data_IF_965222911521
#
_entry.id   IF_965222911521
#
_cell.length_a   1.000
_cell.length_b   1.000
_cell.length_c   1.000
_cell.angle_alpha   90.00
_cell.angle_beta   90.00
_cell.angle_gamma   90.00
#
_symmetry.space_group_name_H-M   'P 1'
#
loop_
_entity.id
_entity.type
_entity.pdbx_description
1 polymer ?
#
# COMPACT_ATOMS: atom_id res chain seq x y z
N UNK A 1 23.31 -2.96 -4.94
CA UNK A 1 22.47 -2.17 -3.91
C UNK A 1 20.99 -2.19 -4.89
N UNK A 2 20.02 -2.06 -3.54
CA UNK A 2 18.70 -1.38 -4.30
C UNK A 2 17.96 -1.57 -3.18
N UNK A 3 17.73 -0.90 -2.25
CA UNK A 3 17.01 0.44 -1.60
C UNK A 3 16.23 1.68 -2.41
N UNK A 4 15.27 2.05 -2.48
CA UNK A 4 14.76 3.10 -3.29
C UNK A 4 14.98 4.18 -2.13
N UNK A 5 16.26 5.01 -2.68
CA UNK A 5 16.21 6.35 -3.06
C UNK A 5 15.76 6.99 -4.68
N UNK A 6 14.88 7.83 -4.77
CA UNK A 6 15.00 7.58 -6.24
C UNK A 6 16.25 8.73 -6.52
N UNK A 7 17.14 8.03 -7.48
CA UNK A 7 17.90 8.59 -8.61
C UNK A 7 18.51 8.18 -10.02
N UNK A 8 18.31 8.80 -10.54
CA UNK A 8 18.55 8.64 -12.01
C UNK A 8 20.12 9.22 -12.08
N UNK A 9 20.88 8.88 -12.80
CA UNK A 9 22.57 9.05 -13.33
C UNK A 9 22.10 9.84 -14.60
N UNK A 10 22.28 11.43 -14.45
CA UNK A 10 23.08 11.97 -14.80
C UNK A 10 24.33 11.99 -14.78
N UNK A 11 25.26 11.76 -15.67
CA UNK A 11 26.56 12.23 -15.77
C UNK A 11 27.37 13.33 -15.56
N UNK A 12 28.18 13.19 -14.79
CA UNK A 12 29.40 14.36 -14.15
C UNK A 12 30.20 13.88 -15.38
N UNK A 13 30.32 15.09 -16.45
CA UNK A 13 31.17 15.27 -17.02
C UNK A 13 32.12 16.30 -16.13
N UNK A 14 33.27 16.40 -15.96
CA UNK A 14 34.81 16.70 -14.98
C UNK A 14 34.83 18.17 -15.91
N UNK A 15 34.61 19.08 -14.45
CA UNK A 15 34.87 20.25 -14.82
C UNK A 15 36.06 20.73 -15.16
N UNK A 16 36.99 21.45 -16.14
CA UNK A 16 38.23 21.94 -16.50
C UNK A 16 38.33 23.69 -16.10
N UNK A 17 39.01 24.53 -15.94
CA UNK A 17 38.55 25.89 -15.37
C UNK A 17 39.86 26.55 -16.21
N UNK A 18 39.35 27.95 -17.20
CA UNK A 18 39.95 28.49 -17.79
C UNK A 18 39.11 29.92 -17.97
N UNK A 19 38.85 31.15 -17.40
CA UNK A 19 39.69 32.25 -16.80
C UNK A 19 39.51 33.08 -18.38
N UNK A 20 39.08 34.58 -17.83
CA UNK A 20 39.42 36.22 -19.06
C UNK A 20 38.19 36.57 -20.00
N UNK A 21 37.46 37.68 -18.84
CA UNK A 21 37.37 38.82 -19.66
C UNK A 21 36.92 39.23 -20.56
N UNK A 22 35.78 40.38 -20.58
CA UNK A 22 35.46 41.73 -20.74
C UNK A 22 33.84 41.68 -21.26
N UNK A 23 33.69 43.07 -21.10
CA UNK A 23 32.23 43.68 -21.16
C UNK A 23 32.49 44.64 -22.26
N UNK A 24 31.58 45.43 -23.10
CA UNK A 24 30.07 45.79 -22.28
C UNK A 24 29.27 45.58 -24.04
N UNK A 25 28.11 46.14 -24.18
CA UNK A 25 27.17 47.25 -25.09
C UNK A 25 25.76 46.79 -25.44
N UNK A 26 24.83 47.22 -24.89
CA UNK A 26 23.91 48.13 -25.59
C UNK A 26 22.81 46.99 -26.54
N UNK A 27 21.67 47.16 -26.43
CA UNK A 27 20.59 48.35 -27.35
C UNK A 27 19.54 47.76 -28.14
N UNK A 28 18.21 47.84 -28.14
CA UNK A 28 17.32 48.52 -29.05
C UNK A 28 16.25 47.11 -29.16
N UNK A 29 15.24 46.96 -29.02
CA UNK A 29 13.70 47.55 -29.36
C UNK A 29 13.18 46.54 -30.46
N UNK A 30 11.96 45.80 -30.64
CA UNK A 30 10.68 46.33 -30.36
C UNK A 30 10.04 46.02 -32.08
N UNK A 31 8.95 45.03 -31.93
CA UNK A 31 7.84 45.61 -32.60
C UNK A 31 6.82 44.08 -32.97
N UNK A 32 5.88 44.38 -32.35
CA UNK A 32 4.60 43.86 -32.77
C UNK A 32 3.81 42.55 -33.85
N UNK A 33 2.52 42.05 -32.94
CA UNK A 33 1.49 41.70 -33.36
C UNK A 33 0.53 41.15 -32.75
N UNK A 34 -0.39 41.60 -32.59
CA UNK A 34 -1.91 41.03 -31.80
C UNK A 34 -2.56 40.15 -33.10
N UNK A 35 -2.87 38.98 -33.33
CA UNK A 35 -4.63 39.63 -32.92
C UNK A 35 -5.25 38.49 -31.87
N UNK A 36 -6.70 39.06 -31.56
CA UNK A 36 -7.31 38.62 -30.49
C UNK A 36 -8.47 37.58 -30.96
N UNK A 37 -9.09 37.06 -29.62
CA UNK A 37 -10.56 36.61 -30.06
C UNK A 37 -11.20 34.70 -30.64
N UNK A 38 -11.67 34.12 -29.84
CA UNK A 38 -13.04 33.63 -29.78
C UNK A 38 -13.85 32.97 -28.64
N UNK A 39 -14.08 33.31 -28.52
CA UNK A 39 -15.27 33.22 -27.06
C UNK A 39 -16.27 32.27 -27.07
N UNK A 40 -16.02 30.73 -26.97
CA UNK A 40 -16.90 29.61 -26.86
C UNK A 40 -18.10 29.91 -26.28
N UNK A 41 -19.51 30.16 -26.29
CA UNK A 41 -20.59 30.09 -25.93
C UNK A 41 -20.99 28.26 -26.30
N UNK A 42 -21.59 27.82 -25.07
CA UNK A 42 -21.80 26.38 -25.11
C UNK A 42 -23.99 26.72 -24.74
N UNK A 43 -24.60 26.03 -26.28
CA UNK A 43 -25.98 25.50 -26.05
C UNK A 43 -26.82 24.65 -24.90
N UNK A 44 -27.82 25.16 -24.45
CA UNK A 44 -28.83 24.63 -23.89
C UNK A 44 -30.25 23.73 -24.47
N UNK A 45 -30.05 22.50 -24.40
CA UNK A 45 -31.35 21.94 -24.13
C UNK A 45 -31.72 21.39 -25.63
N UNK A 46 -32.79 20.22 -25.99
CA UNK A 46 -33.85 20.38 -25.59
C UNK A 46 -34.60 18.95 -24.80
N UNK A 47 -35.83 18.88 -24.66
CA UNK A 47 -36.61 17.92 -23.55
C UNK A 47 -36.80 16.65 -24.83
N UNK A 48 -37.62 15.13 -23.63
CA UNK A 48 -38.09 14.55 -24.34
C UNK A 48 -39.31 13.86 -23.33
N UNK A 49 -40.83 13.92 -23.53
CA UNK A 49 -41.70 13.67 -22.51
C UNK A 49 -42.02 12.45 -22.62
N UNK A 50 -42.36 11.60 -21.65
CA UNK A 50 -43.35 10.39 -21.67
C UNK A 50 -43.89 10.22 -20.89
N UNK A 51 -45.56 10.00 -21.58
CA UNK A 51 -47.22 10.19 -20.74
C UNK A 51 -47.00 9.54 -19.69
N UNK A 52 -47.86 9.56 -18.75
CA UNK A 52 -48.03 8.52 -17.59
C UNK A 52 -49.68 9.03 -17.06
N UNK A 53 -50.49 8.34 -17.63
CA UNK A 53 -52.16 8.32 -17.35
C UNK A 53 -52.47 8.39 -15.73
N UNK A 54 -52.75 9.09 -15.57
CA UNK A 54 -53.06 9.15 -13.65
C UNK A 54 -54.95 9.38 -14.54
N UNK A 55 -55.91 8.54 -13.40
CA UNK A 55 -57.45 8.95 -13.40
C UNK A 55 -57.78 9.75 -12.12
N UNK A 56 -58.66 11.27 -12.31
CA UNK A 56 -58.99 11.78 -11.37
C UNK A 56 -59.83 10.96 -10.17
N UNK A 57 -59.41 11.64 -9.26
CA UNK A 57 -60.44 11.44 -8.25
C UNK A 57 -60.53 12.97 -7.00
N UNK A 58 -61.57 13.42 -7.07
CA UNK A 58 -61.77 14.06 -6.02
C UNK A 58 -62.25 13.90 -4.73
N UNK A 59 -61.93 14.98 -3.48
CA UNK A 59 -62.38 15.39 -2.22
C UNK A 59 -61.85 16.16 -1.76
N UNK A 60 -61.91 17.57 -1.30
CA UNK A 60 -62.00 18.56 0.12
C UNK A 60 -60.81 18.58 0.85
N UNK A 61 -60.43 19.79 1.20
CA UNK A 61 -60.10 20.58 2.33
C UNK A 61 -59.32 20.13 3.65
N UNK A 62 -58.21 21.18 3.82
CA UNK A 62 -58.18 21.68 4.87
C UNK A 62 -56.72 21.39 5.99
N UNK A 63 -55.93 22.23 5.77
CA UNK A 63 -55.12 22.66 7.38
C UNK A 63 -53.87 21.58 7.51
N UNK A 64 -52.75 22.08 7.50
CA UNK A 64 -51.39 22.26 8.56
C UNK A 64 -50.77 20.66 8.59
N UNK A 65 -49.59 21.37 8.58
CA UNK A 65 -47.79 21.06 9.36
C UNK A 65 -47.13 19.89 8.03
N UNK A 66 -46.24 20.58 7.57
CA UNK A 66 -44.94 19.98 7.24
C UNK A 66 -44.77 19.03 7.57
N UNK A 67 -44.56 17.66 7.29
CA UNK A 67 -43.94 16.85 7.35
C UNK A 67 -43.45 15.96 6.22
N UNK A 68 -41.80 16.47 5.92
CA UNK A 68 -40.93 15.51 4.58
C UNK A 68 -41.21 13.81 4.97
N UNK A 69 -41.66 13.01 4.64
CA UNK A 69 -41.80 11.68 4.44
C UNK A 69 -40.83 11.26 3.72
N UNK A 70 -39.42 11.53 4.06
CA UNK A 70 -38.29 10.95 3.26
C UNK A 70 -38.86 8.97 2.84
N UNK A 71 -39.13 9.15 1.45
CA UNK A 71 -38.97 7.51 0.89
C UNK A 71 -37.57 6.97 1.09
N UNK A 72 -37.46 6.11 1.82
CA UNK A 72 -36.21 5.44 2.27
C UNK A 72 -36.42 4.49 1.13
N UNK A 73 -35.93 4.35 0.09
CA UNK A 73 -35.22 3.03 -0.45
C UNK A 73 -34.55 1.92 0.28
N UNK A 74 -35.39 0.79 0.84
CA UNK A 74 -34.77 -0.19 1.09
C UNK A 74 -34.43 -0.97 0.02
N UNK A 75 -32.63 -0.58 -0.21
CA UNK A 75 -31.88 -1.95 -1.17
C UNK A 75 -32.27 -2.88 0.02
N UNK A 76 -32.81 -3.89 -0.63
CA UNK A 76 -32.16 -5.22 0.65
C UNK A 76 -30.98 -5.14 -0.21
N UNK A 77 -30.14 -4.90 1.12
CA UNK A 77 -28.54 -5.60 0.78
C UNK A 77 -28.65 -7.19 0.89
N UNK A 78 -28.17 -7.20 -0.33
CA UNK A 78 -28.28 -8.77 -0.89
C UNK A 78 -26.96 -9.70 0.71
N UNK A 79 -27.66 -9.92 1.01
CA UNK A 79 -26.42 -10.79 2.30
C UNK A 79 -26.13 -11.75 1.61
N UNK A 80 -24.94 -11.20 0.96
CA UNK A 80 -23.93 -12.70 0.77
C UNK A 80 -23.75 -13.19 1.67
N UNK A 81 -23.78 -14.60 2.70
CA UNK A 81 -23.43 -14.75 3.69
C UNK A 81 -21.86 -14.81 3.34
N UNK A 82 -21.32 -14.25 4.33
CA UNK A 82 -20.03 -14.09 4.12
C UNK A 82 -19.04 -15.35 4.11
N UNK A 83 -17.96 -15.42 3.22
CA UNK A 83 -17.22 -16.50 3.25
C UNK A 83 -16.59 -16.50 4.44
N UNK A 84 -16.34 -17.85 5.21
CA UNK A 84 -15.90 -17.94 6.21
C UNK A 84 -13.94 -17.62 6.43
N UNK A 85 -13.27 -16.93 7.40
CA UNK A 85 -12.18 -17.09 7.53
C UNK A 85 -10.84 -18.08 7.05
N UNK A 86 -11.97 -19.36 7.19
CA UNK A 86 -10.92 -20.49 6.73
C UNK A 86 -11.02 -20.87 5.62
N UNK A 87 -11.91 -20.46 4.89
CA UNK A 87 -12.09 -20.51 3.41
C UNK A 87 -11.41 -19.82 2.50
N UNK A 88 -11.38 -18.34 2.88
CA UNK A 88 -10.35 -17.11 3.15
C UNK A 88 -8.76 -17.65 2.25
N UNK A 89 -8.75 -18.27 3.76
CA UNK A 89 -7.02 -18.37 3.92
C UNK A 89 -7.06 -19.37 2.81
N UNK A 90 -7.31 -20.59 2.57
CA UNK A 90 -7.10 -21.52 1.88
C UNK A 90 -7.57 -20.92 0.34
N UNK A 91 -7.88 -20.24 0.06
CA UNK A 91 -8.39 -19.67 -1.10
C UNK A 91 -7.02 -18.14 -1.66
N UNK A 92 -6.65 -17.80 -0.73
CA UNK A 92 -5.45 -16.86 -0.34
C UNK A 92 -4.00 -17.75 -0.63
N UNK A 93 -4.39 -18.98 -0.16
CA UNK A 93 -2.43 -19.59 -0.08
C UNK A 93 -3.01 -20.41 -1.24
N UNK A 94 -3.72 -20.81 -1.79
CA UNK A 94 -3.81 -21.56 -3.17
C UNK A 94 -3.60 -20.32 -4.21
N UNK A 95 -4.21 -18.77 -3.83
CA UNK A 95 -3.37 -18.26 -5.22
C UNK A 95 -2.56 -17.44 -4.84
N UNK A 96 -2.04 -17.75 -4.34
CA UNK A 96 -0.20 -17.14 -4.04
C UNK A 96 0.90 -18.54 -3.77
N UNK A 97 0.49 -19.48 -4.41
CA UNK A 97 1.38 -20.71 -4.39
C UNK A 97 2.25 -20.70 -5.65
N UNK A 98 1.81 -20.73 -6.77
CA UNK A 98 2.83 -20.90 -7.98
C UNK A 98 3.56 -19.17 -8.56
N UNK A 99 3.52 -18.54 -7.57
CA UNK A 99 3.39 -16.61 -7.61
C UNK A 99 4.52 -16.33 -7.57
N UNK A 100 5.74 -17.01 -7.52
CA UNK A 100 7.07 -17.27 -6.63
C UNK A 100 7.24 -15.94 -5.28
N UNK A 101 6.56 -16.01 -4.52
CA UNK A 101 5.97 -14.80 -3.46
C UNK A 101 5.96 -13.80 -3.99
N UNK A 102 5.09 -13.55 -4.61
CA UNK A 102 4.57 -12.70 -6.02
C UNK A 102 5.65 -12.10 -7.21
N UNK A 103 6.60 -12.77 -6.91
CA UNK A 103 7.89 -12.10 -8.35
C UNK A 103 7.46 -12.81 -9.62
N UNK A 104 6.62 -13.37 -9.60
CA UNK A 104 6.00 -13.73 -11.04
C UNK A 104 4.54 -13.46 -11.52
N UNK A 105 4.11 -12.87 -10.28
CA UNK A 105 2.28 -12.26 -10.01
C UNK A 105 2.20 -11.14 -11.54
N UNK A 106 1.35 -11.82 -12.22
CA UNK A 106 0.71 -10.75 -13.03
C UNK A 106 -0.45 -9.62 -12.47
N UNK A 107 -0.48 -8.83 -13.08
CA UNK A 107 -1.21 -7.45 -12.84
C UNK A 107 -2.91 -8.00 -12.45
N UNK A 108 -3.27 -8.94 -13.25
CA UNK A 108 -4.60 -9.79 -13.06
C UNK A 108 -4.41 -10.40 -11.74
N UNK A 109 -3.42 -11.57 -11.33
CA UNK A 109 -2.86 -12.13 -10.35
C UNK A 109 -2.83 -11.39 -8.73
N UNK A 110 -2.21 -10.01 -8.95
CA UNK A 110 -2.61 -9.02 -7.98
C UNK A 110 -3.57 -8.83 -7.38
N UNK A 111 -4.53 -8.31 -8.47
CA UNK A 111 -6.11 -7.90 -8.27
C UNK A 111 -6.94 -8.95 -7.52
N UNK A 112 -6.94 -10.39 -7.88
CA UNK A 112 -7.38 -11.38 -7.54
C UNK A 112 -6.40 -11.76 -5.89
N UNK A 113 -5.61 -11.60 -5.42
CA UNK A 113 -5.09 -11.75 -4.70
C UNK A 113 -5.47 -10.45 -3.37
N UNK A 114 -5.39 -9.59 -3.57
CA UNK A 114 -5.78 -8.35 -3.17
C UNK A 114 -7.48 -8.36 -3.03
N UNK A 115 -8.31 -8.69 -3.90
CA UNK A 115 -9.56 -8.99 -3.57
C UNK A 115 -9.63 -9.99 -2.32
N UNK A 116 -9.40 -11.53 -3.04
CA UNK A 116 -9.27 -12.28 -1.45
C UNK A 116 -8.85 -11.94 -0.18
N UNK A 117 -7.43 -10.55 0.36
CA UNK A 117 -6.99 -10.28 0.93
C UNK A 117 -7.73 -9.82 1.74
N UNK A 118 -8.76 -8.65 0.99
CA UNK A 118 -9.55 -7.73 1.54
C UNK A 118 -10.75 -8.51 2.10
N UNK A 119 -11.68 -9.31 1.44
CA UNK A 119 -12.58 -10.10 2.19
C UNK A 119 -11.99 -11.02 3.60
N UNK A 120 -11.04 -11.40 3.66
CA UNK A 120 -10.30 -12.01 4.32
C UNK A 120 -10.13 -11.13 5.94
N UNK A 121 -9.02 -9.55 5.64
CA UNK A 121 -9.63 -9.12 6.54
C UNK A 121 -10.72 -8.37 6.88
N UNK A 122 -11.89 -8.09 6.13
CA UNK A 122 -13.20 -7.97 6.63
C UNK A 122 -14.05 -8.57 7.54
N UNK A 123 -13.32 -9.95 7.95
CA UNK A 123 -13.35 -10.98 8.91
C UNK A 123 -12.03 -11.56 9.96
N UNK A 124 -11.76 -10.40 9.97
CA UNK A 124 -10.63 -10.80 11.21
C UNK A 124 -11.11 -10.67 12.78
N UNK A 125 -10.45 -11.45 12.91
CA UNK A 125 -11.04 -11.82 14.49
C UNK A 125 -10.09 -10.69 15.79
N UNK A 126 -8.95 -10.60 15.40
CA UNK A 126 -7.56 -9.43 16.01
C UNK A 126 -8.00 -8.19 15.86
N UNK A 127 -9.13 -7.51 16.61
CA UNK A 127 -8.96 -5.71 16.11
C UNK A 127 -8.25 -5.09 16.53
N UNK A 128 -7.54 -5.32 17.69
CA UNK A 128 -6.07 -4.78 18.04
C UNK A 128 -4.91 -5.73 18.38
N UNK A 129 -4.13 -5.99 17.10
CA UNK A 129 -3.04 -7.13 16.71
C UNK A 129 -1.87 -6.45 18.04
N UNK A 130 -1.85 -5.44 17.96
CA UNK A 130 -0.14 -4.20 19.04
C UNK A 130 -1.04 -4.97 20.13
N UNK A 131 -2.20 -5.49 20.57
CA UNK A 131 -2.24 -5.69 22.39
C UNK A 131 -2.15 -7.30 22.35
N UNK A 132 -2.13 -8.45 21.00
CA UNK A 132 -2.13 -9.52 20.68
C UNK A 132 -0.81 -10.35 21.15
N UNK A 133 -1.08 -11.20 22.09
CA UNK A 133 0.43 -11.89 21.96
C UNK A 133 0.98 -13.03 20.56
N UNK A 134 -0.34 -13.21 19.92
CA UNK A 134 0.19 -13.77 18.50
C UNK A 134 0.90 -13.05 17.79
N UNK A 135 0.77 -11.65 17.53
CA UNK A 135 2.12 -10.88 17.01
C UNK A 135 3.26 -11.51 17.03
N UNK A 136 3.82 -11.44 18.36
CA UNK A 136 5.16 -12.11 18.21
C UNK A 136 5.71 -12.57 18.34
N UNK A 137 6.79 -12.84 17.48
CA UNK A 137 7.95 -14.04 17.05
C UNK A 137 8.11 -13.90 16.13
N UNK A 138 8.14 -15.04 14.67
CA UNK A 138 8.95 -15.39 13.81
C UNK A 138 8.39 -15.43 12.62
N UNK A 139 7.90 -14.67 11.97
CA UNK A 139 7.11 -15.25 10.43
C UNK A 139 7.62 -14.93 9.09
N UNK A 140 7.46 -15.80 7.84
CA UNK A 140 7.93 -15.92 6.81
C UNK A 140 6.76 -15.02 6.19
N UNK A 141 7.72 -14.42 5.13
CA UNK A 141 6.89 -13.63 3.99
C UNK A 141 7.02 -14.46 2.57
N UNK A 142 5.31 -15.13 2.50
CA UNK A 142 5.45 -15.83 1.30
C UNK A 142 4.40 -15.26 0.02
N UNK A 143 4.11 -13.98 0.38
CA UNK A 143 3.75 -13.29 -0.60
C UNK A 143 3.79 -11.45 -0.60
N UNK A 144 4.12 -11.15 -1.42
CA UNK A 144 4.27 -9.51 -1.17
C UNK A 144 3.81 -9.05 -2.42
N UNK A 145 3.43 -7.62 -2.85
CA UNK A 145 3.41 -7.01 -4.11
C UNK A 145 4.66 -5.61 -3.76
N UNK A 146 5.35 -5.68 -2.76
CA UNK A 146 6.84 -4.42 -2.83
C UNK A 146 8.05 -5.28 -3.84
N UNK A 147 8.23 -4.59 -4.42
CA UNK A 147 9.20 -4.54 -5.55
C UNK A 147 10.60 -4.67 -5.19
N UNK A 148 10.70 -3.81 -3.67
CA UNK A 148 12.12 -3.58 -3.52
C UNK A 148 12.69 -5.12 -2.52
N UNK A 149 11.31 -5.78 -2.12
CA UNK A 149 11.74 -7.74 -1.59
C UNK A 149 11.88 -8.03 -2.46
N UNK A 150 10.77 -8.45 -2.92
CA UNK A 150 10.96 -9.18 -4.56
C UNK A 150 12.33 -9.28 -5.45
N UNK A 151 12.99 -7.64 -5.36
CA UNK A 151 14.19 -7.64 -5.98
C UNK A 151 13.71 -8.64 -7.69
N UNK A 152 12.91 -7.96 -8.21
CA UNK A 152 12.63 -8.62 -9.39
C UNK A 152 13.37 -8.22 -10.91
N UNK A 153 14.19 -7.31 -10.35
CA UNK A 153 15.47 -6.31 -10.97
C UNK A 153 16.66 -7.45 -11.00
N UNK A 154 16.50 -8.42 -10.63
CA UNK A 154 17.38 -9.24 -10.55
C UNK A 154 17.38 -10.36 -10.74
N UNK A 155 18.56 -11.08 -11.57
CA UNK A 155 18.40 -12.69 -12.00
C UNK A 155 17.98 -13.34 -11.18
N UNK A 156 16.93 -14.51 -11.13
CA UNK A 156 16.31 -15.26 -10.31
C UNK A 156 17.06 -15.74 -9.31
N UNK A 157 18.35 -16.60 -9.56
CA UNK A 157 19.38 -17.18 -8.94
C UNK A 157 19.74 -15.91 -7.64
N UNK A 158 19.68 -14.39 -7.45
CA UNK A 158 20.28 -13.86 -6.96
C UNK A 158 19.34 -13.03 -6.10
N UNK A 159 18.10 -13.63 -6.04
CA UNK A 159 16.56 -13.31 -5.22
C UNK A 159 16.91 -14.03 -4.13
N UNK A 160 16.40 -13.24 -2.84
CA UNK A 160 16.70 -13.63 -1.51
C UNK A 160 15.56 -14.71 -1.88
N UNK A 161 15.68 -16.20 -1.21
CA UNK A 161 14.98 -17.36 -1.82
C UNK A 161 13.67 -16.91 -0.86
N UNK A 162 13.96 -17.17 0.78
CA UNK A 162 13.25 -16.70 1.91
C UNK A 162 13.25 -15.44 2.53
N UNK A 163 12.12 -14.66 3.10
CA UNK A 163 12.67 -13.87 3.95
C UNK A 163 11.71 -13.71 5.10
N UNK A 164 12.46 -12.98 6.54
CA UNK A 164 11.58 -13.40 7.39
C UNK A 164 11.56 -12.12 7.96
N UNK A 165 10.41 -12.00 9.13
CA UNK A 165 10.29 -10.70 9.95
C UNK A 165 9.80 -11.10 11.53
N UNK A 166 10.66 -10.91 11.95
CA UNK A 166 10.14 -11.31 13.98
C UNK A 166 9.62 -9.91 14.07
N UNK A 167 8.68 -9.60 14.77
CA UNK A 167 7.84 -8.72 15.82
C UNK A 167 8.36 -9.24 16.93
N UNK A 168 8.31 -8.18 18.39
CA UNK A 168 8.12 -8.12 19.61
C UNK A 168 7.28 -6.94 19.92
N UNK A 169 6.31 -7.16 20.57
CA UNK A 169 5.41 -6.18 21.40
C UNK A 169 5.94 -5.80 22.03
N UNK A 170 6.22 -6.15 22.92
CA UNK A 170 6.51 -6.10 24.36
C UNK A 170 8.04 -5.27 24.36
N UNK A 171 9.22 -5.65 23.35
CA UNK A 171 10.11 -4.47 23.15
C UNK A 171 9.93 -3.55 22.17
N UNK A 172 9.13 -3.44 21.53
CA UNK A 172 8.98 -2.48 20.37
C UNK A 172 9.95 -2.95 19.22
N UNK A 173 10.54 -4.26 19.10
CA UNK A 173 11.40 -4.21 18.05
C UNK A 173 11.11 -5.27 16.87
N UNK A 174 11.34 -5.02 15.71
CA UNK A 174 11.18 -5.57 14.82
C UNK A 174 12.86 -5.81 14.09
N UNK A 175 12.81 -7.72 13.33
CA UNK A 175 13.69 -7.68 12.68
C UNK A 175 13.60 -8.20 11.40
N UNK A 176 14.40 -7.75 10.12
CA UNK A 176 13.67 -8.33 8.86
C UNK A 176 14.97 -8.57 8.87
N UNK A 177 15.21 -10.37 7.60
CA UNK A 177 15.95 -11.36 7.58
C UNK A 177 15.73 -11.83 6.12
N UNK A 178 16.69 -11.26 5.32
CA UNK A 178 16.64 -12.42 4.01
C UNK A 178 17.79 -13.49 3.95
N UNK A 179 17.32 -14.57 3.57
CA UNK A 179 18.07 -16.09 3.17
C UNK A 179 19.19 -15.16 2.03
N UNK A 180 19.52 -16.70 1.53
CA UNK A 180 20.75 -16.69 0.63
C UNK A 180 20.28 -16.23 -0.64
N UNK A 181 21.17 -15.43 -1.31
CA UNK A 181 22.32 -15.68 -1.42
C UNK A 181 23.04 -14.56 -0.23
N UNK A 182 22.40 -13.68 0.23
CA UNK A 182 22.68 -12.36 1.13
C UNK A 182 22.56 -12.17 1.89
N UNK A 183 21.52 -12.99 2.74
CA UNK A 183 21.77 -12.76 4.34
C UNK A 183 21.42 -11.78 4.76
N UNK A 184 21.10 -10.90 4.29
CA UNK A 184 20.84 -9.41 4.64
C UNK A 184 19.69 -9.24 6.06
N UNK A 185 20.60 -9.01 6.93
CA UNK A 185 19.58 -8.67 8.24
C UNK A 185 19.08 -7.22 8.49
N UNK A 186 18.25 -6.22 9.14
CA UNK A 186 17.95 -5.07 9.60
C UNK A 186 17.12 -5.14 11.05
N UNK A 187 17.55 -4.64 12.00
CA UNK A 187 16.43 -4.12 12.77
C UNK A 187 16.09 -2.59 12.73
N UNK A 188 14.63 -2.93 13.77
CA UNK A 188 13.72 -1.72 13.56
C UNK A 188 12.75 -1.65 14.74
N UNK A 189 13.27 -0.08 15.27
CA UNK A 189 12.09 0.27 16.43
C UNK A 189 10.58 0.29 15.77
N UNK A 190 9.47 -0.15 16.30
CA UNK A 190 8.31 0.29 15.98
C UNK A 190 7.79 1.48 16.93
N UNK A 191 6.88 2.24 16.72
CA UNK A 191 6.04 3.24 17.51
C UNK A 191 4.72 3.40 17.03
N UNK A 192 3.59 2.52 18.17
CA UNK A 192 2.56 2.55 18.09
C UNK A 192 1.62 3.84 16.75
N UNK A 193 1.32 3.51 15.90
CA UNK A 193 0.29 5.05 16.07
C UNK A 193 -1.18 4.76 16.36
N UNK A 194 -1.39 3.43 16.23
CA UNK A 194 -2.57 3.24 16.86
C UNK A 194 -2.67 1.80 16.81
N UNK A 195 -3.55 1.23 17.31
CA UNK A 195 -4.32 -0.08 17.76
C UNK A 195 -3.69 -1.34 16.75
N UNK A 196 -3.55 -1.03 15.52
CA UNK A 196 -3.09 -1.96 14.44
C UNK A 196 -1.69 -1.07 13.55
N UNK A 197 -1.70 -0.07 13.87
CA UNK A 197 -0.58 0.37 12.67
C UNK A 197 0.91 1.04 13.72
N UNK A 198 2.19 0.64 13.03
CA UNK A 198 2.99 1.38 13.61
C UNK A 198 4.02 2.03 13.20
N UNK A 199 4.50 2.60 12.98
CA UNK A 199 5.61 3.68 12.46
C UNK A 199 6.99 2.76 12.42
N UNK A 200 7.63 2.21 11.71
CA UNK A 200 8.75 1.44 11.34
C UNK A 200 9.69 2.65 11.19
N UNK A 201 11.03 2.46 12.25
CA UNK A 201 12.55 3.13 12.12
C UNK A 201 13.60 2.15 11.98
N UNK A 202 14.40 2.30 10.89
CA UNK A 202 15.34 1.14 10.73
C UNK A 202 16.27 1.73 11.35
N UNK A 203 16.96 0.99 12.68
CA UNK A 203 18.83 1.31 13.36
C UNK A 203 20.04 0.49 11.85
N UNK A 204 19.97 -0.40 12.03
CA UNK A 204 20.92 -0.92 11.27
C UNK A 204 21.10 -2.48 9.65
N UNK A 205 21.64 -2.02 8.90
CA UNK A 205 21.97 -3.12 8.04
C UNK A 205 22.72 -3.86 8.33
N UNK A 206 23.13 -4.76 8.16
CA UNK A 206 23.73 -6.09 8.12
C UNK A 206 24.07 -6.36 6.76
N UNK A 207 25.35 -6.13 5.96
CA UNK A 207 25.44 -6.93 4.15
C UNK A 207 26.15 -8.14 4.48
N UNK A 208 25.52 -9.01 3.78
CA UNK A 208 26.20 -10.36 3.55
C UNK A 208 26.35 -10.65 5.22
N UNK A 209 25.47 -10.17 6.31
CA UNK A 209 25.81 -10.76 8.11
C UNK A 209 27.85 -10.33 8.68
N UNK A 210 28.26 -9.39 7.66
CA UNK A 210 29.46 -8.76 8.16
C UNK A 210 29.66 -7.58 8.27
N UNK A 211 28.92 -6.86 8.37
CA UNK A 211 29.29 -5.37 8.14
C UNK A 211 28.26 -4.52 9.08
N UNK A 212 27.95 -3.96 9.94
CA UNK A 212 26.57 -3.82 10.67
C UNK A 212 26.84 -1.92 9.91
N UNK A 213 25.85 -1.10 9.20
CA UNK A 213 26.12 0.03 8.32
C UNK A 213 24.53 0.93 9.00
N UNK A 214 24.81 1.89 9.80
CA UNK A 214 23.52 2.74 10.80
C UNK A 214 22.67 2.85 9.29
N UNK A 215 21.38 2.79 9.83
CA UNK A 215 20.52 3.22 8.54
C UNK A 215 20.63 4.38 8.88
N UNK A 216 20.29 5.02 7.24
CA UNK A 216 19.87 6.73 7.71
C UNK A 216 18.78 6.83 7.84
N UNK A 217 18.56 8.72 9.05
CA UNK A 217 17.51 8.86 9.76
C UNK A 217 16.50 9.21 8.92
N UNK A 218 16.35 8.82 7.55
CA UNK A 218 15.27 9.11 6.76
C UNK A 218 14.70 7.52 6.42
N UNK A 219 15.17 6.58 6.73
CA UNK A 219 14.92 5.47 6.77
C UNK A 219 13.26 4.80 7.43
N UNK A 220 12.55 5.39 7.09
CA UNK A 220 11.38 5.38 8.02
C UNK A 220 10.10 4.50 6.84
N UNK A 221 8.96 4.10 7.62
CA UNK A 221 7.92 3.38 6.79
C UNK A 221 7.02 3.47 7.82
N UNK A 222 5.63 2.81 7.70
CA UNK A 222 4.36 3.09 8.26
C UNK A 222 4.49 1.12 8.03
N UNK A 223 4.13 0.25 9.38
CA UNK A 223 3.17 -0.72 8.59
C UNK A 223 1.97 -0.89 9.48
N UNK A 224 0.59 -1.66 8.71
CA UNK A 224 -0.11 -1.73 9.82
C UNK A 224 -0.68 -3.41 9.01
N UNK A 225 -1.06 -3.93 10.31
CA UNK A 225 -1.53 -5.23 10.10
C UNK A 225 -2.86 -5.18 10.36
N UNK A 226 -3.38 -5.89 9.27
CA UNK A 226 -5.21 -5.99 8.99
C UNK A 226 -5.46 -6.70 8.90
N UNK A 227 -5.08 -8.50 9.07
CA UNK A 227 -5.35 -9.56 9.44
C UNK A 227 -4.48 -10.11 10.59
N UNK A 228 -4.77 -10.73 11.95
CA UNK A 228 -3.91 -11.54 12.23
C UNK A 228 -4.34 -12.76 12.86
N UNK A 229 -3.93 -14.34 13.33
CA UNK A 229 -4.43 -15.35 13.99
C UNK A 229 -3.26 -16.02 14.17
N UNK A 230 -3.21 -17.55 14.57
CA UNK A 230 -2.03 -18.56 15.05
C UNK A 230 -1.34 -18.45 13.79
N UNK A 231 -1.72 -18.55 12.68
CA UNK A 231 -1.03 -19.07 11.51
C UNK A 231 -0.49 -18.10 10.45
N UNK A 232 -1.41 -16.82 10.42
CA UNK A 232 -1.64 -16.14 9.09
C UNK A 232 -1.53 -14.26 9.55
N UNK A 233 -0.68 -13.67 8.93
CA UNK A 233 -0.38 -12.15 9.02
C UNK A 233 -0.54 -11.46 7.68
N UNK A 234 -1.33 -11.03 7.75
CA UNK A 234 -1.72 -10.14 6.71
C UNK A 234 -1.55 -8.38 6.94
N UNK A 235 -0.68 -7.72 6.29
CA UNK A 235 -0.68 -6.31 6.50
C UNK A 235 -0.21 -5.17 5.25
N UNK A 236 -0.21 -4.20 5.41
CA UNK A 236 -0.35 -3.22 4.56
C UNK A 236 0.62 -2.43 4.75
N UNK A 237 1.66 -1.73 3.53
CA UNK A 237 2.13 -0.78 3.59
C UNK A 237 1.66 0.96 3.20
N UNK A 238 2.77 1.82 4.22
CA UNK A 238 2.83 3.14 3.52
C UNK A 238 2.54 3.10 2.24
N UNK A 239 2.93 2.43 1.13
CA UNK A 239 2.78 2.45 -0.44
C UNK A 239 1.80 1.92 -0.97
N UNK A 240 0.75 1.12 0.17
CA UNK A 240 -0.22 0.65 -0.24
C UNK A 240 0.05 -1.31 -0.67
N UNK A 241 1.16 -1.85 -0.31
CA UNK A 241 1.76 -2.62 -0.64
C UNK A 241 1.31 -3.35 0.14
N UNK A 242 0.91 -4.87 -0.07
CA UNK A 242 0.42 -5.76 0.62
C UNK A 242 1.98 -6.74 1.03
N UNK A 243 1.55 -7.55 2.18
CA UNK A 243 2.21 -8.30 3.06
C UNK A 243 1.66 -9.58 3.82
N UNK A 244 2.00 -11.02 2.91
CA UNK A 244 0.93 -11.77 3.54
C UNK A 244 2.06 -12.73 4.27
N UNK A 245 2.26 -13.05 5.96
CA UNK A 245 3.34 -13.48 6.21
C UNK A 245 3.11 -15.05 7.21
N UNK A 246 3.05 -16.37 7.65
CA UNK A 246 3.58 -17.45 7.63
C UNK A 246 4.22 -17.43 9.17
N UNK A 247 3.28 -17.73 10.16
CA UNK A 247 3.75 -17.86 11.63
C UNK A 247 5.12 -19.01 11.47
N UNK A 248 6.32 -18.86 12.11
CA UNK A 248 7.24 -20.03 12.13
C UNK A 248 7.65 -20.33 13.76
N UNK A 249 7.92 -19.40 14.20
CA UNK A 249 8.42 -19.48 15.53
C UNK A 249 7.88 -18.39 16.53
N UNK A 250 6.55 -18.64 17.20
CA UNK A 250 6.04 -17.86 17.81
C UNK A 250 6.68 -17.44 19.49
N UNK A 251 8.08 -18.18 19.51
CA UNK A 251 8.44 -18.07 20.87
C UNK A 251 10.01 -17.15 20.55
N UNK A 252 10.13 -17.27 19.25
CA UNK A 252 11.63 -16.01 18.45
C UNK A 252 11.54 -14.78 19.45
N UNK A 253 12.14 -14.16 19.81
CA UNK A 253 12.83 -12.80 20.32
C UNK A 253 13.80 -12.08 19.34
N UNK A 254 13.48 -10.98 19.05
CA UNK A 254 14.61 -10.09 18.56
C UNK A 254 15.79 -9.53 19.40
N UNK A 255 17.22 -9.88 18.99
CA UNK A 255 17.86 -9.54 19.66
C UNK A 255 18.00 -8.10 20.03
N UNK A 256 17.83 -7.72 21.03
CA UNK A 256 18.35 -6.48 21.94
C UNK A 256 19.38 -5.79 21.36
#
# INVERSE_FOLDING_TARGET
MALSASYSPAFLSTTHSSSSSSSPCSSLKLLHSHPSFTHSHFPTKPTSTIPIHTLSSTTSSSTSSEKWRAKVSFFPAFLKKGKDAKTLKEELLDAIENLDRGAEATPEDQQRVDKIARELEAVNPIKEPLKSDLLNGKWELIYTTSKSILQTQRPKFLRSRTNYQAINVDTLRAQNKESWPFFNEVTADLTPLNARKVAVKFDYFKIAGLVPIKAPGRARGELEITYLDEELRVSRGDLGNLFVLKMIDPSYRVPT
#
